data_IF_875716149081
#
_entry.id   IF_875716149081
#
_cell.length_a   1.000
_cell.length_b   1.000
_cell.length_c   1.000
_cell.angle_alpha   90.00
_cell.angle_beta   90.00
_cell.angle_gamma   90.00
#
_symmetry.space_group_name_H-M   'P 1'
#
loop_
_entity.id
_entity.type
_entity.pdbx_description
1 polymer ?
#
# COMPACT_ATOMS: atom_id res chain seq x y z
N UNK A 1 -19.41 -24.23 4.51
CA UNK A 1 -18.75 -23.26 3.06
C UNK A 1 -17.68 -23.36 3.38
N UNK A 2 -17.24 -24.22 2.72
CA UNK A 2 -15.28 -24.53 2.03
C UNK A 2 -15.00 -23.14 1.13
N UNK A 3 -14.13 -22.30 1.66
CA UNK A 3 -13.73 -21.18 0.66
C UNK A 3 -12.95 -22.34 -0.11
N UNK A 4 -13.40 -22.70 -1.81
CA UNK A 4 -12.01 -23.20 -2.39
C UNK A 4 -11.15 -21.85 -2.51
N UNK A 5 -9.88 -21.90 -2.57
CA UNK A 5 -9.07 -20.76 -3.12
C UNK A 5 -8.01 -21.21 -3.98
N UNK A 6 -7.68 -20.78 -5.17
CA UNK A 6 -6.77 -20.53 -5.93
C UNK A 6 -5.62 -19.95 -5.69
N UNK A 7 -4.33 -19.93 -5.61
CA UNK A 7 -3.92 -18.47 -5.28
C UNK A 7 -2.86 -18.30 -6.91
N UNK A 8 -2.90 -19.20 -7.54
CA UNK A 8 -1.98 -19.15 -8.69
C UNK A 8 -2.47 -18.42 -10.09
N UNK A 9 -3.51 -18.17 -9.67
CA UNK A 9 -4.43 -17.33 -11.14
C UNK A 9 -3.36 -16.00 -11.55
N UNK A 10 -3.39 -16.06 -12.62
CA UNK A 10 -2.28 -15.42 -13.91
C UNK A 10 -2.83 -13.50 -13.24
N UNK A 11 -4.37 -13.33 -13.46
CA UNK A 11 -5.26 -11.96 -13.49
C UNK A 11 -4.88 -11.38 -12.18
N UNK A 12 -5.23 -12.50 -11.06
CA UNK A 12 -4.89 -12.32 -9.68
C UNK A 12 -3.17 -11.66 -8.94
N UNK A 13 -2.37 -12.44 -9.51
CA UNK A 13 -0.82 -12.33 -9.63
C UNK A 13 -0.71 -10.59 -10.22
N UNK A 14 -1.13 -10.70 -11.18
CA UNK A 14 -0.77 -9.52 -12.49
C UNK A 14 -1.64 -8.29 -11.65
N UNK A 15 -2.28 -8.56 -11.22
CA UNK A 15 -3.27 -7.35 -10.87
C UNK A 15 -2.83 -6.79 -9.47
N UNK A 16 -2.07 -7.80 -8.32
CA UNK A 16 -1.67 -7.49 -6.62
C UNK A 16 0.24 -7.00 -7.84
N UNK A 17 0.70 -7.57 -8.35
CA UNK A 17 1.94 -7.02 -9.18
C UNK A 17 1.75 -5.41 -9.53
N UNK A 18 0.44 -5.17 -10.19
CA UNK A 18 0.61 -3.96 -10.68
C UNK A 18 0.35 -2.63 -9.39
N UNK A 19 -0.37 -3.35 -8.13
CA UNK A 19 -0.09 -2.34 -6.68
C UNK A 19 0.93 -1.93 -6.15
N UNK A 20 1.88 -3.21 -5.91
CA UNK A 20 3.35 -3.41 -5.81
C UNK A 20 4.13 -2.60 -6.21
N UNK A 21 4.23 -2.70 -8.03
CA UNK A 21 5.33 -1.99 -8.67
C UNK A 21 5.16 -0.30 -8.59
N UNK A 22 3.82 -0.08 -7.87
CA UNK A 22 4.20 1.39 -7.80
C UNK A 22 4.84 2.17 -6.93
N UNK A 23 5.08 1.09 -5.90
CA UNK A 23 6.47 1.42 -4.94
C UNK A 23 7.94 0.60 -5.10
N UNK A 24 8.14 -0.02 -6.21
CA UNK A 24 9.18 -0.42 -7.04
C UNK A 24 10.26 0.90 -6.24
N UNK A 25 11.46 0.92 -5.86
CA UNK A 25 12.44 1.30 -5.23
C UNK A 25 12.35 1.43 -3.99
N UNK A 26 11.25 1.89 -3.08
CA UNK A 26 11.00 2.20 -1.66
C UNK A 26 11.93 1.35 -0.95
N UNK A 27 12.40 1.88 -0.15
CA UNK A 27 13.24 1.38 1.08
C UNK A 27 12.56 0.91 2.30
N UNK A 28 12.56 0.04 2.89
CA UNK A 28 11.92 -0.47 4.47
C UNK A 28 12.01 0.56 5.02
N UNK A 29 11.69 1.61 5.24
CA UNK A 29 11.73 2.59 6.01
C UNK A 29 9.84 2.86 7.25
N UNK A 30 10.80 2.23 8.58
CA UNK A 30 9.61 2.11 9.33
C UNK A 30 9.78 3.73 10.21
N UNK A 31 9.37 4.67 10.21
CA UNK A 31 9.18 6.18 11.39
C UNK A 31 8.89 5.94 12.44
N UNK A 32 9.31 5.67 13.56
CA UNK A 32 8.93 5.86 15.10
C UNK A 32 8.76 7.18 15.27
N UNK A 33 7.56 7.73 15.83
CA UNK A 33 7.78 9.10 16.52
C UNK A 33 7.09 9.25 17.74
N UNK A 34 7.10 10.27 18.17
CA UNK A 34 7.20 10.12 19.93
C UNK A 34 5.70 11.00 19.45
N UNK A 35 4.38 10.54 20.23
CA UNK A 35 3.49 10.62 20.59
C UNK A 35 3.33 11.46 21.83
N UNK A 36 3.34 13.40 22.11
CA UNK A 36 3.14 13.70 23.17
C UNK A 36 1.58 13.50 23.70
N UNK A 37 0.73 13.00 24.43
CA UNK A 37 -0.48 13.18 25.17
C UNK A 37 -0.68 14.94 25.00
N UNK A 38 -2.36 14.84 24.49
CA UNK A 38 -2.48 16.22 24.28
C UNK A 38 -2.85 16.27 25.84
N UNK A 39 -2.43 17.86 26.29
CA UNK A 39 -3.04 18.28 27.63
C UNK A 39 -4.82 18.27 27.60
N UNK A 40 -5.31 17.46 27.22
CA UNK A 40 -6.86 17.69 27.15
C UNK A 40 -7.49 16.17 27.79
N UNK A 41 -7.69 16.31 29.01
CA UNK A 41 -8.99 15.82 29.89
C UNK A 41 -8.82 14.79 30.58
N UNK A 42 -7.87 13.83 30.09
CA UNK A 42 -8.11 12.13 30.72
C UNK A 42 -7.12 12.29 31.69
N UNK A 43 -7.43 11.79 32.86
CA UNK A 43 -6.79 11.91 33.84
C UNK A 43 -6.35 10.24 34.03
N UNK A 44 -6.31 9.52 33.17
CA UNK A 44 -6.57 8.21 32.97
C UNK A 44 -4.46 7.60 32.72
N UNK A 45 -4.25 8.56 32.63
CA UNK A 45 -2.26 8.60 31.75
C UNK A 45 -1.65 9.04 32.65
N UNK A 46 -1.55 8.55 33.72
CA UNK A 46 -0.95 8.61 35.01
C UNK A 46 0.40 7.94 35.11
N UNK A 47 0.98 7.27 33.77
CA UNK A 47 2.02 6.34 33.71
C UNK A 47 2.47 7.25 32.22
N UNK A 48 2.97 8.50 32.30
CA UNK A 48 3.67 9.52 31.29
C UNK A 48 4.83 8.20 30.61
N UNK A 49 4.96 7.06 29.66
CA UNK A 49 5.84 6.81 28.78
C UNK A 49 5.23 7.38 27.69
N UNK A 50 5.89 8.22 26.73
CA UNK A 50 5.95 8.45 25.43
C UNK A 50 5.99 7.31 24.85
N UNK A 51 4.45 7.35 24.04
CA UNK A 51 3.90 6.32 23.23
C UNK A 51 4.78 6.24 22.07
N UNK A 52 5.77 5.22 21.10
CA UNK A 52 6.04 5.17 20.36
C UNK A 52 5.12 4.98 19.19
N UNK A 53 4.84 5.76 18.54
CA UNK A 53 3.90 6.31 17.10
C UNK A 53 4.28 5.14 15.68
N UNK A 54 3.82 4.13 14.94
CA UNK A 54 4.19 4.01 13.75
C UNK A 54 3.68 4.32 12.46
N UNK A 55 4.38 4.80 11.78
CA UNK A 55 3.42 5.01 10.40
C UNK A 55 4.23 4.68 9.23
N UNK A 56 3.26 4.52 7.80
CA UNK A 56 4.01 3.96 6.83
C UNK A 56 4.98 5.22 6.10
N UNK A 57 5.63 5.21 5.96
CA UNK A 57 6.68 6.13 5.06
C UNK A 57 6.70 6.03 3.89
N UNK A 58 6.74 6.95 2.66
CA UNK A 58 7.27 6.97 1.48
C UNK A 58 8.10 7.80 1.09
N UNK A 59 8.85 7.28 0.94
CA UNK A 59 10.40 7.99 0.48
C UNK A 59 10.70 8.42 -0.86
N UNK A 60 9.81 7.72 -2.11
CA UNK A 60 9.60 7.76 -3.38
C UNK A 60 9.10 9.24 -3.53
N UNK A 61 10.15 9.78 -4.60
CA UNK A 61 9.85 11.17 -4.87
C UNK A 61 8.72 10.78 -6.32
N UNK A 62 7.76 12.03 -6.32
CA UNK A 62 7.22 12.07 -7.13
C UNK A 62 7.21 11.54 -8.50
N UNK A 63 7.95 11.86 -9.02
CA UNK A 63 8.79 11.76 -10.63
C UNK A 63 9.14 9.85 -10.73
N UNK A 64 9.49 9.85 -9.59
CA UNK A 64 10.05 8.20 -9.58
C UNK A 64 8.59 7.77 -9.40
N UNK A 65 7.41 7.62 -8.44
CA UNK A 65 5.85 7.62 -8.51
C UNK A 65 5.39 7.33 -9.94
N UNK A 66 5.79 8.39 -10.60
CA UNK A 66 4.81 8.93 -12.08
C UNK A 66 5.49 7.36 -13.31
N UNK A 67 7.44 7.69 -13.00
CA UNK A 67 7.98 6.41 -13.69
C UNK A 67 7.54 5.11 -13.60
N UNK A 68 7.42 4.70 -12.59
CA UNK A 68 6.58 3.13 -12.11
C UNK A 68 5.28 3.23 -12.73
N UNK A 69 4.51 4.25 -12.43
CA UNK A 69 3.00 4.12 -13.31
C UNK A 69 3.05 4.03 -14.48
N UNK A 70 4.06 4.46 -15.02
CA UNK A 70 4.06 4.64 -16.49
C UNK A 70 4.61 3.33 -17.14
N UNK A 71 5.68 2.78 -16.20
CA UNK A 71 5.96 1.22 -16.54
C UNK A 71 4.99 0.79 -16.77
N UNK A 72 3.96 0.29 -15.75
CA UNK A 72 2.78 -0.76 -15.50
C UNK A 72 1.65 -0.04 -16.23
N UNK A 73 1.52 1.12 -16.89
CA UNK A 73 0.55 1.25 -17.96
C UNK A 73 0.92 0.83 -19.25
N UNK A 74 2.53 1.00 -19.64
CA UNK A 74 2.17 0.19 -20.65
C UNK A 74 2.50 -0.91 -20.84
N UNK A 75 3.09 -2.03 -19.75
CA UNK A 75 3.04 -3.30 -19.64
C UNK A 75 1.83 -4.08 -19.63
N UNK A 76 0.49 -3.37 -19.38
CA UNK A 76 -0.52 -4.11 -19.01
C UNK A 76 -1.64 -3.21 -20.59
N UNK A 77 -0.70 -2.76 -21.21
CA UNK A 77 -1.45 -2.17 -22.45
C UNK A 77 -2.20 -1.13 -22.38
N UNK A 78 -2.23 -0.24 -21.76
CA UNK A 78 -2.97 1.18 -20.97
C UNK A 78 -2.08 2.17 -21.50
N UNK A 79 -2.98 3.09 -21.87
CA UNK A 79 -2.33 4.50 -22.62
C UNK A 79 -1.13 5.04 -20.76
N UNK A 80 -0.10 5.55 -21.28
CA UNK A 80 0.47 6.31 -20.30
C UNK A 80 -0.47 7.69 -19.62
N UNK A 81 -0.14 7.98 -18.46
CA UNK A 81 -0.78 9.35 -18.25
C UNK A 81 0.52 10.46 -18.21
N UNK A 82 -0.18 11.54 -18.83
CA UNK A 82 1.03 12.46 -18.61
C UNK A 82 1.41 12.84 -17.30
N UNK A 83 0.65 12.98 -16.43
CA UNK A 83 1.66 13.48 -15.08
C UNK A 83 0.97 12.36 -14.10
N UNK A 84 1.18 12.47 -12.94
CA UNK A 84 0.13 11.78 -11.67
C UNK A 84 -1.32 12.36 -11.15
N UNK A 85 -1.33 13.44 -11.22
CA UNK A 85 -1.91 14.14 -10.67
C UNK A 85 -2.15 14.35 -9.29
N UNK A 86 -2.88 13.05 -8.89
CA UNK A 86 -3.01 12.72 -7.60
C UNK A 86 -2.63 11.17 -6.98
N UNK A 87 -2.32 10.50 -6.02
CA UNK A 87 -2.21 9.50 -5.32
C UNK A 87 -3.58 8.85 -5.66
N UNK A 88 -3.87 8.93 -5.86
CA UNK A 88 -4.96 7.85 -6.22
C UNK A 88 -5.08 7.11 -7.53
N UNK A 89 -5.33 5.23 -7.31
CA UNK A 89 -4.54 4.38 -8.60
C UNK A 89 -6.37 3.92 -8.35
N UNK A 90 -6.42 2.53 -9.48
CA UNK A 90 -7.86 2.55 -9.25
C UNK A 90 -6.95 0.65 -10.67
N UNK A 91 -7.36 -0.45 -10.10
CA UNK A 91 -7.53 -1.67 -10.29
C UNK A 91 -8.80 -2.16 -10.71
N UNK A 92 -9.42 -2.27 -12.26
CA UNK A 92 -10.29 -2.52 -12.22
C UNK A 92 -10.52 -3.82 -12.78
N UNK A 93 -11.62 -5.50 -12.22
CA UNK A 93 -11.24 -6.66 -12.57
C UNK A 93 -12.56 -6.79 -12.54
N UNK A 94 -13.45 -7.53 -13.12
CA UNK A 94 -14.83 -8.28 -13.32
C UNK A 94 -15.60 -8.96 -12.19
N UNK A 95 -16.50 -8.55 -12.10
CA UNK A 95 -16.93 -9.32 -11.02
C UNK A 95 -16.57 -11.04 -10.91
N UNK A 96 -16.61 -11.62 -9.55
CA UNK A 96 -16.52 -12.73 -9.38
C UNK A 96 -15.19 -13.29 -9.63
N UNK A 97 -13.98 -11.80 -10.22
CA UNK A 97 -12.28 -12.43 -10.67
C UNK A 97 -11.45 -12.29 -9.18
N UNK A 98 -12.32 -12.36 -7.84
CA UNK A 98 -11.42 -12.20 -6.77
C UNK A 98 -10.60 -10.61 -6.00
N UNK A 99 -11.30 -9.97 -6.34
CA UNK A 99 -11.08 -8.23 -6.03
C UNK A 99 -10.71 -8.39 -4.56
N UNK A 100 -11.62 -9.01 -3.74
CA UNK A 100 -11.52 -8.75 -2.35
C UNK A 100 -9.88 -9.41 -1.61
N UNK A 101 -9.28 -10.74 -2.79
CA UNK A 101 -8.45 -11.12 -2.49
C UNK A 101 -6.86 -10.88 -2.67
N UNK A 102 -7.47 -9.89 -4.10
CA UNK A 102 -6.14 -9.37 -4.47
C UNK A 102 -5.95 -7.86 -3.62
N UNK A 103 -6.91 -7.46 -3.26
CA UNK A 103 -6.78 -6.02 -2.37
C UNK A 103 -6.01 -6.77 -1.00
N UNK A 104 -6.51 -8.00 -0.22
CA UNK A 104 -5.46 -8.63 0.75
C UNK A 104 -4.10 -8.77 0.89
N UNK A 105 -4.09 -9.47 -0.39
CA UNK A 105 -2.98 -10.03 -0.77
C UNK A 105 -1.74 -9.08 -1.00
N UNK A 106 -2.49 -7.75 -1.55
CA UNK A 106 -1.64 -6.61 -2.05
C UNK A 106 -0.72 -5.84 -0.99
N UNK A 107 -1.81 -5.99 0.27
CA UNK A 107 -1.37 -6.05 1.32
C UNK A 107 -0.36 -6.15 2.43
N UNK A 108 -0.42 -7.57 2.12
CA UNK A 108 0.51 -8.57 2.59
C UNK A 108 1.43 -8.59 1.68
N UNK A 109 1.77 -8.72 0.31
CA UNK A 109 3.13 -8.01 -0.11
C UNK A 109 3.86 -6.76 -0.36
N UNK A 110 3.10 -5.52 -0.03
CA UNK A 110 3.37 -4.63 0.37
C UNK A 110 3.84 -4.30 2.05
N UNK A 111 3.21 -4.69 2.78
CA UNK A 111 4.08 -5.21 3.87
C UNK A 111 5.62 -6.25 3.70
N UNK A 112 5.56 -7.12 3.11
CA UNK A 112 6.62 -7.73 3.03
C UNK A 112 7.82 -7.02 2.39
N UNK A 113 7.13 -6.27 0.85
CA UNK A 113 8.18 -5.82 0.35
C UNK A 113 8.75 -4.75 0.72
N UNK A 114 7.94 -3.44 1.19
CA UNK A 114 8.64 -2.25 1.64
C UNK A 114 7.78 -2.04 3.79
N UNK A 115 7.49 -2.90 3.97
CA UNK A 115 7.50 -2.75 5.55
C UNK A 115 6.38 -2.25 6.18
N UNK A 116 5.38 -1.76 4.68
CA UNK A 116 4.20 -0.77 5.70
C UNK A 116 3.08 -1.94 6.47
N UNK A 117 2.39 -1.03 7.43
CA UNK A 117 2.18 -1.74 8.14
C UNK A 117 -0.08 -1.22 8.78
N UNK A 118 0.01 0.07 8.47
CA UNK A 118 -0.98 0.36 8.64
C UNK A 118 -1.79 0.81 6.95
N UNK A 119 -3.04 0.12 6.68
CA UNK A 119 -3.99 0.40 5.76
C UNK A 119 -5.43 0.73 6.32
N UNK A 120 -6.18 1.25 5.79
CA UNK A 120 -7.49 1.39 6.03
C UNK A 120 -8.32 1.21 4.77
#
# INVERSE_FOLDING_TARGET
>A
MKIQFDPDLDHQTEAINSVVSIFEGQEICKTNFTVTPALQGDLFFANSMSVIGVANRLALLPDELEENVKAIQLGNGLKQSDNLGSKNFTVEMETGTGKTYVYLRSIFELNKKFGFSKFI
#
